data_IF_316165104887
#
_entry.id   IF_316165104887
#
_cell.length_a   1.000
_cell.length_b   1.000
_cell.length_c   1.000
_cell.angle_alpha   90.00
_cell.angle_beta   90.00
_cell.angle_gamma   90.00
#
_symmetry.space_group_name_H-M   'P 1'
#
loop_
_entity.id
_entity.type
_entity.pdbx_description
1 polymer ?
#
# COMPACT_ATOMS: atom_id res chain seq x y z
N UNK A 1 5.50 62.35 -41.61
CA UNK A 1 4.59 61.04 -41.56
C UNK A 1 6.22 60.28 -41.28
N UNK A 2 6.19 59.97 -40.13
CA UNK A 2 6.93 58.39 -39.52
C UNK A 2 6.07 57.40 -38.67
N UNK A 3 5.60 56.86 -38.73
CA UNK A 3 4.90 55.61 -38.09
C UNK A 3 5.86 54.70 -37.32
N UNK A 4 5.57 54.51 -36.24
CA UNK A 4 6.46 53.96 -34.89
C UNK A 4 5.19 53.03 -34.48
N UNK A 5 5.87 51.31 -35.08
CA UNK A 5 5.70 49.92 -35.16
C UNK A 5 5.62 49.85 -33.59
N UNK A 6 4.71 49.77 -32.68
CA UNK A 6 4.92 48.96 -31.59
C UNK A 6 5.06 47.05 -31.50
N UNK A 7 6.23 46.75 -31.36
CA UNK A 7 6.34 45.31 -31.46
C UNK A 7 5.53 44.81 -30.13
N UNK A 8 4.41 43.94 -30.20
CA UNK A 8 4.26 43.34 -28.85
C UNK A 8 5.05 42.52 -28.56
N UNK A 9 5.66 41.77 -27.89
CA UNK A 9 6.58 40.88 -27.21
C UNK A 9 5.27 39.96 -26.33
N UNK A 10 5.29 38.93 -27.44
CA UNK A 10 4.33 37.79 -26.59
C UNK A 10 5.49 36.84 -25.81
N UNK A 11 5.16 36.91 -24.26
CA UNK A 11 5.79 36.46 -23.30
C UNK A 11 5.34 34.81 -23.49
N UNK A 12 5.97 33.66 -24.20
CA UNK A 12 6.06 32.61 -23.90
C UNK A 12 5.80 32.43 -22.47
N UNK A 13 4.72 32.28 -21.59
CA UNK A 13 5.07 31.35 -20.11
C UNK A 13 5.47 30.21 -20.28
N UNK A 14 6.33 29.43 -20.23
CA UNK A 14 7.12 28.08 -20.12
C UNK A 14 6.10 27.51 -18.87
N UNK A 15 5.54 26.33 -19.35
CA UNK A 15 4.56 25.82 -18.19
C UNK A 15 5.73 24.90 -16.95
N UNK A 16 6.10 24.78 -16.18
CA UNK A 16 6.89 23.91 -15.69
C UNK A 16 6.55 22.43 -15.90
N UNK A 17 7.74 21.55 -16.51
CA UNK A 17 7.85 20.34 -16.68
C UNK A 17 7.63 19.72 -15.48
N UNK A 18 6.55 19.04 -14.68
CA UNK A 18 6.65 17.95 -13.88
C UNK A 18 7.77 17.22 -14.29
N UNK A 19 8.30 17.15 -13.41
CA UNK A 19 9.61 16.00 -12.92
C UNK A 19 8.33 14.92 -13.12
N UNK A 20 9.22 13.54 -14.32
CA UNK A 20 8.37 12.82 -13.91
C UNK A 20 9.51 11.29 -12.88
N UNK A 21 8.67 10.78 -11.95
CA UNK A 21 9.31 9.71 -11.48
C UNK A 21 10.20 8.49 -11.66
N UNK A 22 11.30 8.61 -11.14
CA UNK A 22 12.66 8.36 -11.51
C UNK A 22 12.64 6.71 -10.93
N UNK A 23 12.66 5.64 -11.65
CA UNK A 23 12.32 4.20 -10.95
C UNK A 23 13.81 4.17 -9.77
N UNK A 24 14.02 3.41 -8.50
CA UNK A 24 14.84 3.47 -7.23
C UNK A 24 15.24 4.79 -7.01
N UNK A 25 15.03 5.88 -7.07
CA UNK A 25 14.37 7.14 -6.50
C UNK A 25 13.40 6.92 -5.49
N UNK A 26 13.36 6.98 -4.42
CA UNK A 26 12.51 6.66 -3.14
C UNK A 26 13.29 6.81 -1.80
N UNK A 27 12.40 7.12 -0.86
CA UNK A 27 13.12 7.36 0.52
C UNK A 27 12.64 6.03 1.42
N UNK A 28 11.75 5.07 1.05
CA UNK A 28 11.67 4.02 2.24
C UNK A 28 10.16 3.69 1.75
N UNK A 29 9.82 2.12 2.37
CA UNK A 29 8.82 1.16 2.13
C UNK A 29 7.45 1.86 3.06
N UNK A 30 6.32 1.43 2.42
CA UNK A 30 4.84 1.23 3.26
C UNK A 30 4.73 0.02 2.99
N UNK A 31 4.55 -1.40 3.66
CA UNK A 31 3.81 -2.56 3.36
C UNK A 31 2.20 -2.17 4.02
N UNK A 32 1.49 -2.29 3.16
CA UNK A 32 0.22 -2.40 2.94
C UNK A 32 -0.25 -3.43 3.51
N UNK A 33 -1.49 -4.21 4.70
CA UNK A 33 -2.12 -5.12 4.50
C UNK A 33 -3.13 -5.02 4.67
N UNK A 34 -4.24 -5.40 3.99
CA UNK A 34 -5.47 -4.99 4.07
C UNK A 34 -6.50 -6.11 4.54
N UNK A 35 -7.20 -5.84 5.28
CA UNK A 35 -8.38 -6.64 6.33
C UNK A 35 -9.51 -7.37 5.27
N UNK A 36 -8.97 -8.56 4.77
CA UNK A 36 -9.75 -9.15 3.52
C UNK A 36 -11.48 -9.58 3.77
N UNK A 37 -11.91 -9.63 5.18
CA UNK A 37 -13.49 -9.38 5.47
C UNK A 37 -13.91 -8.19 5.05
N UNK A 38 -13.14 -7.13 5.43
CA UNK A 38 -14.14 -5.93 5.02
C UNK A 38 -13.84 -5.72 3.60
N UNK A 39 -12.76 -5.63 2.76
CA UNK A 39 -12.82 -5.54 1.70
C UNK A 39 -13.45 -6.84 0.98
N UNK A 40 -13.79 -7.34 0.64
CA UNK A 40 -14.94 -8.71 0.51
C UNK A 40 -16.28 -8.13 0.31
N UNK A 41 -16.36 -7.33 1.38
CA UNK A 41 -17.38 -6.57 1.99
C UNK A 41 -18.02 -5.49 1.03
N UNK A 42 -17.22 -4.94 1.09
CA UNK A 42 -16.94 -3.29 0.17
C UNK A 42 -16.93 -3.71 -1.09
N UNK A 43 -16.48 -4.94 -1.47
CA UNK A 43 -15.81 -4.65 -3.14
C UNK A 43 -15.48 -6.26 -3.70
N UNK A 44 -14.93 -6.96 -2.68
CA UNK A 44 -14.84 -8.37 -3.65
C UNK A 44 -15.91 -8.91 -4.02
N UNK A 45 -17.27 -9.15 -3.01
CA UNK A 45 -18.09 -10.01 -3.55
C UNK A 45 -18.25 -9.56 -4.52
N UNK A 46 -18.72 -8.44 -4.87
CA UNK A 46 -19.37 -7.52 -6.08
C UNK A 46 -18.86 -7.62 -7.25
N UNK A 47 -17.60 -8.47 -7.32
CA UNK A 47 -16.40 -8.48 -8.19
C UNK A 47 -15.99 -10.19 -8.58
N UNK A 48 -17.00 -11.14 -7.29
CA UNK A 48 -16.84 -11.94 -7.35
C UNK A 48 -15.28 -12.91 -7.04
N UNK A 49 -14.43 -12.64 -6.33
CA UNK A 49 -13.20 -12.82 -6.00
C UNK A 49 -12.89 -13.74 -5.11
N UNK A 50 -12.46 -14.68 -5.39
CA UNK A 50 -11.65 -15.73 -5.70
C UNK A 50 -11.88 -15.96 -3.96
N UNK A 51 -10.66 -14.87 -3.39
CA UNK A 51 -10.62 -14.76 -2.06
C UNK A 51 -11.72 -14.26 -1.04
N UNK A 52 -12.70 -14.05 -1.33
CA UNK A 52 -14.00 -13.36 -0.63
C UNK A 52 -14.87 -15.01 -0.74
N UNK A 53 -14.59 -16.04 -1.15
CA UNK A 53 -15.46 -17.43 -1.06
C UNK A 53 -15.18 -17.82 0.53
N UNK A 54 -16.49 -18.49 0.46
CA UNK A 54 -16.76 -18.98 1.76
C UNK A 54 -15.95 -20.10 2.49
N UNK A 55 -15.02 -19.95 3.85
CA UNK A 55 -14.23 -21.50 4.06
C UNK A 55 -12.69 -20.68 3.53
N UNK A 56 -12.83 -19.72 2.86
CA UNK A 56 -11.18 -19.36 2.71
C UNK A 56 -10.06 -18.46 3.65
N UNK A 57 -10.76 -18.46 4.88
CA UNK A 57 -10.34 -18.09 6.27
C UNK A 57 -9.14 -16.89 5.95
N UNK A 58 -9.66 -16.05 5.31
CA UNK A 58 -8.35 -14.85 4.79
C UNK A 58 -8.72 -13.98 5.72
N UNK A 59 -7.42 -13.85 6.41
CA UNK A 59 -7.66 -12.96 7.52
C UNK A 59 -7.14 -11.03 7.07
N UNK A 60 -6.02 -10.91 7.00
CA UNK A 60 -4.49 -9.81 6.65
C UNK A 60 -4.48 -10.34 5.18
N UNK A 61 -4.54 -9.81 4.21
CA UNK A 61 -3.48 -10.25 2.49
C UNK A 61 -2.29 -8.76 2.71
N UNK A 62 -1.24 -8.83 2.13
CA UNK A 62 -0.15 -8.04 1.44
C UNK A 62 -1.45 -7.29 0.19
N UNK A 63 -1.83 -5.84 0.53
CA UNK A 63 -2.17 -5.48 -0.58
C UNK A 63 -1.07 -4.81 -1.33
N UNK A 64 -0.12 -4.53 -1.00
CA UNK A 64 1.05 -3.70 -1.66
C UNK A 64 2.46 -3.49 -0.83
N UNK A 65 3.90 -3.60 -1.71
CA UNK A 65 4.82 -3.03 -1.09
C UNK A 65 5.05 -1.13 -1.87
N UNK A 66 4.72 -0.27 -0.94
CA UNK A 66 4.88 0.96 -1.56
C UNK A 66 6.35 1.69 -1.57
N UNK A 67 6.91 2.54 -2.43
CA UNK A 67 7.99 3.13 -2.24
C UNK A 67 7.30 4.47 -2.16
N UNK A 68 7.96 5.02 -1.44
CA UNK A 68 7.21 6.63 -0.70
C UNK A 68 8.40 7.90 -0.78
N UNK A 69 8.34 8.88 -0.84
CA UNK A 69 9.34 9.87 -0.80
C UNK A 69 8.56 10.26 0.89
N UNK A 70 9.88 11.16 1.49
CA UNK A 70 9.60 11.99 2.65
C UNK A 70 7.96 12.51 2.30
N UNK A 71 7.70 13.06 1.45
CA UNK A 71 6.63 13.86 0.52
C UNK A 71 6.06 13.20 -0.06
N UNK A 72 4.72 12.61 -0.47
CA UNK A 72 4.30 11.84 -1.13
C UNK A 72 4.81 10.83 -1.70
N UNK A 73 4.45 9.69 -3.02
CA UNK A 73 5.20 8.66 -3.81
C UNK A 73 5.30 9.17 -4.99
N UNK A 74 6.67 8.07 -5.26
CA UNK A 74 6.41 8.05 -6.82
C UNK A 74 5.35 6.39 -7.58
N UNK A 75 5.08 7.03 -8.78
CA UNK A 75 3.83 5.81 -9.17
C UNK A 75 4.12 5.83 -10.99
N UNK A 76 3.93 5.02 -11.17
CA UNK A 76 3.72 4.18 -12.92
C UNK A 76 5.41 4.89 -13.59
N UNK A 77 6.08 4.19 -12.60
CA UNK A 77 7.66 4.39 -12.81
C UNK A 77 7.80 4.01 -14.34
N UNK A 78 9.15 4.48 -15.10
CA UNK A 78 9.51 3.77 -16.47
C UNK A 78 10.65 3.18 -16.07
N UNK A 79 10.75 1.83 -16.33
CA UNK A 79 11.75 0.88 -16.10
C UNK A 79 11.67 0.27 -17.21
N UNK A 80 13.07 -0.78 -17.32
CA UNK A 80 14.00 -1.56 -18.64
C UNK A 80 13.77 -2.80 -17.93
N UNK A 81 13.09 -3.14 -16.78
CA UNK A 81 13.00 -4.19 -16.38
C UNK A 81 11.48 -5.07 -16.78
N UNK A 82 11.92 -6.29 -16.97
CA UNK A 82 10.29 -6.82 -17.99
C UNK A 82 9.51 -7.28 -16.68
N UNK A 83 8.36 -6.49 -17.12
CA UNK A 83 6.67 -7.34 -16.90
C UNK A 83 6.66 -8.46 -16.42
N UNK A 84 6.32 -8.78 -15.30
CA UNK A 84 6.27 -10.91 -14.16
C UNK A 84 5.59 -11.22 -15.24
N UNK A 85 5.77 -12.51 -15.32
CA UNK A 85 4.61 -13.17 -16.23
C UNK A 85 3.22 -13.78 -15.56
N UNK A 86 2.41 -14.37 -15.87
CA UNK A 86 1.01 -14.17 -15.23
C UNK A 86 1.75 -15.44 -14.56
N UNK A 87 2.50 -16.58 -14.62
CA UNK A 87 2.78 -17.48 -13.68
C UNK A 87 3.41 -16.73 -11.97
N UNK A 88 3.91 -16.03 -12.69
CA UNK A 88 4.88 -14.82 -11.54
C UNK A 88 4.21 -14.65 -10.62
N UNK A 89 3.02 -13.45 -11.16
CA UNK A 89 2.01 -12.75 -10.64
C UNK A 89 1.46 -13.91 -9.42
N UNK A 90 0.53 -15.06 -10.34
CA UNK A 90 -0.14 -15.87 -9.80
C UNK A 90 0.24 -16.86 -8.71
N UNK A 91 1.48 -16.45 -8.82
CA UNK A 91 1.98 -16.92 -7.19
C UNK A 91 2.17 -16.37 -6.32
N UNK A 92 2.17 -14.84 -6.41
CA UNK A 92 1.78 -14.16 -5.05
C UNK A 92 0.28 -14.14 -4.33
N UNK A 93 -0.89 -15.22 -5.08
CA UNK A 93 -1.43 -15.07 -4.59
C UNK A 93 -1.87 -15.57 -3.54
N UNK A 94 -1.31 -16.59 -2.25
CA UNK A 94 -1.17 -16.96 -1.74
C UNK A 94 -0.98 -15.63 -0.35
N UNK A 95 -0.06 -14.59 -1.12
CA UNK A 95 -0.41 -13.64 0.27
C UNK A 95 -0.75 -12.33 -0.19
N UNK A 96 -1.26 -12.12 -1.33
CA UNK A 96 -2.08 -11.29 -1.78
C UNK A 96 -4.14 -10.98 -2.06
N UNK A 97 -3.95 -12.81 -2.06
CA UNK A 97 -5.00 -12.71 -2.65
C UNK A 97 -5.67 -12.87 -4.23
N UNK A 98 -4.28 -12.51 -4.73
CA UNK A 98 -4.60 -12.80 -6.25
C UNK A 98 -3.80 -12.17 -7.36
N UNK A 99 -3.39 -13.10 -8.34
CA UNK A 99 -2.43 -12.60 -9.07
C UNK A 99 -2.37 -11.52 -10.01
N UNK A 100 -3.81 -11.18 -9.76
CA UNK A 100 -4.16 -9.62 -10.85
C UNK A 100 -3.70 -8.70 -9.83
N UNK A 101 -4.12 -8.83 -8.38
CA UNK A 101 -3.21 -7.72 -7.25
C UNK A 101 -2.10 -7.47 -7.38
N UNK A 102 -1.31 -8.89 -7.89
CA UNK A 102 0.25 -8.73 -7.84
C UNK A 102 0.78 -7.81 -8.83
N UNK A 103 0.17 -8.31 -9.99
CA UNK A 103 0.53 -7.73 -11.09
C UNK A 103 0.10 -6.56 -11.24
N UNK A 104 -0.99 -5.36 -10.92
CA UNK A 104 -1.20 -4.01 -10.41
C UNK A 104 -0.27 -3.26 -10.10
N UNK A 105 0.52 -4.27 -8.60
CA UNK A 105 1.01 -3.66 -7.69
C UNK A 105 2.41 -3.33 -8.09
N UNK A 106 2.91 -4.50 -9.19
CA UNK A 106 4.09 -4.15 -10.21
C UNK A 106 3.83 -3.22 -11.26
N UNK A 107 2.74 -2.92 -11.75
CA UNK A 107 2.93 -1.82 -12.96
C UNK A 107 2.90 -0.59 -12.46
N UNK A 108 2.16 -0.47 -10.75
CA UNK A 108 2.05 0.98 -10.37
C UNK A 108 3.21 1.51 -9.38
N UNK A 109 3.80 0.12 -8.72
CA UNK A 109 4.57 0.49 -7.50
C UNK A 109 6.08 -0.22 -7.47
N UNK A 110 6.18 -1.69 -8.06
CA UNK A 110 7.42 -2.08 -8.42
C UNK A 110 7.88 -1.48 -8.98
N UNK A 111 7.48 -1.27 -10.21
CA UNK A 111 8.63 -0.55 -11.51
C UNK A 111 9.33 0.76 -11.07
N UNK A 112 8.71 1.28 -9.91
CA UNK A 112 9.47 2.55 -9.22
C UNK A 112 10.61 2.47 -8.05
N UNK A 113 10.58 0.83 -7.73
CA UNK A 113 11.84 0.47 -7.02
C UNK A 113 12.80 0.42 -7.20
N UNK A 114 13.20 0.33 -8.97
CA UNK A 114 14.29 -0.18 -9.34
C UNK A 114 14.65 -1.42 -9.46
N UNK A 115 14.27 -2.51 -8.92
CA UNK A 115 14.22 -4.00 -8.77
C UNK A 115 13.68 -4.42 -10.10
N UNK A 116 14.00 -5.91 -10.24
CA UNK A 116 13.21 -6.48 -11.20
C UNK A 116 11.83 -7.14 -10.78
N UNK A 117 10.84 -7.51 -11.38
CA UNK A 117 9.79 -7.93 -10.89
C UNK A 117 9.36 -9.32 -10.17
N UNK A 118 11.05 -9.76 -10.41
CA UNK A 118 10.91 -10.86 -9.27
C UNK A 118 11.84 -10.23 -8.33
N UNK A 119 12.33 -9.47 -7.85
CA UNK A 119 12.66 -8.93 -6.71
C UNK A 119 12.29 -8.06 -6.13
N UNK A 120 10.97 -7.31 -6.66
CA UNK A 120 10.23 -6.49 -5.40
C UNK A 120 9.14 -7.65 -5.34
N UNK A 121 8.80 -9.09 -6.12
CA UNK A 121 7.95 -9.65 -5.60
C UNK A 121 8.74 -10.62 -4.07
N UNK A 122 9.80 -10.84 -4.44
CA UNK A 122 10.96 -11.07 -2.84
C UNK A 122 10.59 -10.15 -1.75
N UNK A 123 11.33 -8.98 -1.96
CA UNK A 123 11.28 -7.72 -1.15
C UNK A 123 9.49 -7.53 -0.78
N UNK A 124 8.38 -8.06 -1.13
CA UNK A 124 6.95 -8.07 -1.04
C UNK A 124 6.70 -9.12 0.34
N UNK A 125 7.74 -10.55 -0.01
CA UNK A 125 7.19 -11.44 0.76
C UNK A 125 8.26 -11.54 2.31
N UNK A 126 9.57 -10.92 1.82
CA UNK A 126 10.50 -10.78 3.17
C UNK A 126 9.72 -9.79 3.71
N UNK A 127 9.32 -8.66 3.71
CA UNK A 127 8.74 -7.68 4.33
C UNK A 127 7.61 -8.40 4.67
N UNK A 128 6.56 -8.67 4.18
CA UNK A 128 5.60 -9.57 4.77
C UNK A 128 5.92 -10.48 6.07
N UNK A 129 6.91 -11.72 5.94
CA UNK A 129 7.31 -12.20 6.88
C UNK A 129 7.97 -11.55 8.27
N UNK A 130 8.54 -10.35 7.90
CA UNK A 130 8.97 -9.70 9.11
C UNK A 130 7.96 -8.99 10.07
N UNK A 131 6.82 -9.16 9.62
CA UNK A 131 5.40 -8.58 10.52
C UNK A 131 4.41 -9.70 10.63
N UNK A 132 5.05 -9.80 12.19
CA UNK A 132 3.64 -11.06 12.77
C UNK A 132 2.22 -10.22 12.91
N UNK A 133 1.07 -11.01 12.34
CA UNK A 133 -0.04 -10.70 12.67
C UNK A 133 -0.30 -10.44 13.82
N UNK A 134 -0.96 -9.47 15.03
CA UNK A 134 -1.44 -9.91 16.11
C UNK A 134 -2.30 -11.04 16.62
N UNK A 135 -1.91 -11.98 17.10
CA UNK A 135 -2.86 -13.36 17.41
C UNK A 135 -4.58 -13.24 17.75
N UNK A 136 -4.76 -11.81 18.23
CA UNK A 136 -6.31 -11.90 18.12
C UNK A 136 -7.35 -11.26 17.35
N UNK A 137 -6.38 -10.59 16.15
CA UNK A 137 -7.21 -10.92 14.84
C UNK A 137 -6.93 -12.15 14.01
N UNK A 138 -6.21 -13.02 13.98
CA UNK A 138 -6.47 -14.41 13.72
C UNK A 138 -7.84 -14.80 13.32
N UNK A 139 -7.57 -15.45 12.66
CA UNK A 139 -9.31 -16.32 12.78
C UNK A 139 -10.00 -15.77 13.60
N UNK A 140 -10.26 -14.31 13.43
CA UNK A 140 -11.30 -13.49 14.07
C UNK A 140 -12.74 -14.08 13.64
N UNK A 141 -13.56 -14.45 14.71
CA UNK A 141 -14.59 -15.69 15.24
C UNK A 141 -16.08 -14.78 14.77
N UNK A 142 -15.81 -13.51 15.45
CA UNK A 142 -17.00 -12.32 15.32
C UNK A 142 -16.50 -11.10 14.95
N UNK A 143 -17.80 -10.90 14.59
CA UNK A 143 -17.58 -9.28 14.79
C UNK A 143 -17.03 -8.00 15.76
N UNK A 144 -15.96 -7.37 15.04
CA UNK A 144 -15.42 -6.64 16.62
C UNK A 144 -15.88 -4.95 16.28
N UNK A 145 -16.08 -4.30 16.88
CA UNK A 145 -15.64 -2.98 17.23
C UNK A 145 -14.52 -2.39 18.02
N UNK A 146 -13.71 -1.29 17.46
CA UNK A 146 -12.55 -0.98 18.36
C UNK A 146 -11.69 0.15 17.91
N UNK A 147 -11.36 1.17 18.79
CA UNK A 147 -10.42 2.19 18.76
C UNK A 147 -9.78 1.83 17.45
N UNK A 148 -9.29 2.73 16.50
CA UNK A 148 -8.06 2.56 15.53
C UNK A 148 -6.55 2.14 16.34
N UNK A 149 -6.62 2.81 17.19
CA UNK A 149 -5.49 2.91 18.48
C UNK A 149 -5.12 1.71 18.68
N UNK A 150 -5.93 0.60 19.21
CA UNK A 150 -6.48 -0.05 19.77
C UNK A 150 -5.58 -1.18 18.86
N UNK A 151 -6.18 -1.24 17.23
CA UNK A 151 -5.45 -1.56 16.48
C UNK A 151 -3.94 -1.71 15.98
N UNK A 152 -3.67 -0.74 16.20
CA UNK A 152 -2.23 -0.06 16.10
C UNK A 152 -1.68 -0.49 17.03
N UNK A 153 -1.58 -0.32 18.41
CA UNK A 153 -1.26 -1.03 19.73
C UNK A 153 -1.12 -2.31 20.07
N UNK A 154 -2.47 -3.21 19.28
CA UNK A 154 -1.82 -5.07 19.31
C UNK A 154 -1.44 -5.36 18.03
N UNK A 155 -0.70 -4.31 17.06
CA UNK A 155 0.44 -4.47 16.02
C UNK A 155 1.98 -4.50 16.88
N UNK A 156 1.88 -3.11 17.46
CA UNK A 156 3.47 -3.07 18.45
C UNK A 156 3.48 -3.98 19.40
N UNK A 157 2.20 -3.91 20.01
CA UNK A 157 2.95 -5.54 20.85
C UNK A 157 3.27 -6.63 20.05
N UNK A 158 2.51 -7.22 19.25
CA UNK A 158 3.16 -8.41 18.39
C UNK A 158 4.93 -7.85 18.05
N UNK A 159 4.76 -6.93 17.48
CA UNK A 159 6.04 -6.73 16.83
C UNK A 159 7.10 -5.32 17.39
N UNK A 160 7.63 -5.94 18.56
CA UNK A 160 8.18 -4.74 19.37
C UNK A 160 9.11 -4.36 18.97
N UNK A 161 9.29 -4.32 17.62
CA UNK A 161 10.67 -3.27 16.86
C UNK A 161 9.86 -2.29 15.93
N UNK A 162 8.45 -2.49 15.76
CA UNK A 162 7.54 -1.03 15.58
C UNK A 162 7.76 -0.04 16.54
N UNK A 163 7.43 1.55 16.18
CA UNK A 163 7.43 2.34 16.82
C UNK A 163 5.82 2.55 16.72
N UNK A 164 5.49 3.46 17.68
CA UNK A 164 4.12 4.46 17.35
C UNK A 164 3.76 4.85 15.97
N UNK A 165 4.64 5.50 15.79
CA UNK A 165 4.31 6.54 14.50
C UNK A 165 4.79 5.68 13.23
N UNK A 166 5.40 4.78 13.28
CA UNK A 166 5.92 3.25 12.17
C UNK A 166 4.43 2.06 11.39
N UNK A 167 3.49 2.38 12.16
CA UNK A 167 2.03 1.65 12.29
C UNK A 167 0.88 2.61 12.14
N UNK A 168 0.14 2.56 11.21
CA UNK A 168 -1.32 3.52 10.77
C UNK A 168 -2.58 2.87 10.17
N UNK A 169 -3.39 3.01 11.01
CA UNK A 169 -4.84 2.16 10.53
C UNK A 169 -5.60 3.03 9.55
N UNK A 170 -5.81 2.77 8.60
CA UNK A 170 -6.83 2.98 7.57
C UNK A 170 -8.54 2.57 7.23
N UNK A 171 -9.08 3.65 7.56
CA UNK A 171 -10.70 2.67 7.20
C UNK A 171 -11.72 3.94 5.94
N UNK A 172 -12.39 2.51 5.56
CA UNK A 172 -13.11 2.80 4.54
C UNK A 172 -14.96 2.85 4.80
N UNK A 173 -15.01 4.03 5.81
CA UNK A 173 -16.27 4.73 6.87
C UNK A 173 -16.15 3.99 7.95
N UNK A 174 -16.70 3.09 8.66
CA UNK A 174 -16.87 2.47 9.87
C UNK A 174 -15.53 0.98 9.07
N UNK A 175 -15.76 0.62 8.38
CA UNK A 175 -14.66 -0.88 8.04
C UNK A 175 -13.41 -0.57 8.45
N UNK A 176 -12.84 -1.52 8.60
CA UNK A 176 -11.09 -1.66 8.66
C UNK A 176 -10.78 -1.50 7.61
N UNK A 177 -9.77 -0.99 6.83
CA UNK A 177 -9.30 -1.07 5.44
C UNK A 177 -8.11 -1.60 5.21
N UNK A 178 -6.79 -0.93 5.99
CA UNK A 178 -5.47 -1.61 5.92
C UNK A 178 -4.56 -0.79 7.03
N UNK A 179 -4.07 -1.73 7.23
CA UNK A 179 -2.73 -1.86 8.66
C UNK A 179 -1.60 -1.15 7.78
N UNK A 180 -1.08 -0.35 7.67
CA UNK A 180 0.50 -0.16 6.91
C UNK A 180 1.28 0.42 7.72
N UNK A 181 2.65 -0.15 7.37
CA UNK A 181 3.81 -0.27 8.49
C UNK A 181 4.76 0.14 7.70
N UNK A 182 5.94 1.32 8.28
CA UNK A 182 6.66 1.84 7.42
C UNK A 182 7.83 1.39 7.64
N UNK A 183 8.77 1.32 6.64
CA UNK A 183 10.11 0.50 6.43
C UNK A 183 10.83 0.95 5.70
N UNK A 184 12.36 1.19 6.42
CA UNK A 184 13.29 1.55 5.15
C UNK A 184 13.46 0.71 4.35
N UNK A 185 14.46 0.80 3.05
CA UNK A 185 14.74 0.25 1.74
C UNK A 185 15.19 -1.10 2.21
N UNK A 186 15.70 -1.26 3.51
CA UNK A 186 16.61 -2.58 3.95
C UNK A 186 15.65 -3.27 4.32
N UNK A 187 14.63 -2.69 4.64
CA UNK A 187 13.31 -3.24 5.69
C UNK A 187 13.36 -3.54 7.20
N UNK A 188 13.79 -2.27 7.70
CA UNK A 188 14.10 -1.91 9.15
C UNK A 188 13.00 -1.21 9.64
N UNK A 189 12.68 -1.68 10.65
CA UNK A 189 11.00 -0.57 11.13
C UNK A 189 11.47 0.99 11.51
N UNK A 190 10.85 2.06 10.94
CA UNK A 190 11.05 3.27 10.92
C UNK A 190 9.38 4.21 10.95
N UNK A 191 9.22 5.38 11.73
CA UNK A 191 8.68 6.01 11.67
C UNK A 191 7.73 6.25 10.33
N UNK A 192 6.62 6.66 10.26
CA UNK A 192 5.76 7.17 8.90
C UNK A 192 5.86 8.72 8.60
N UNK A 193 6.27 8.95 7.08
CA UNK A 193 6.10 10.24 7.16
C UNK A 193 5.05 10.59 7.52
N UNK A 194 4.84 12.26 7.37
CA UNK A 194 3.76 12.98 7.68
C UNK A 194 2.26 12.96 7.11
N UNK A 195 2.86 12.49 5.59
CA UNK A 195 2.18 11.87 4.56
C UNK A 195 1.11 11.16 4.72
N UNK A 196 2.01 9.69 5.11
CA UNK A 196 1.52 8.52 5.14
C UNK A 196 0.21 8.41 6.35
N UNK A 197 0.46 8.99 7.61
CA UNK A 197 0.26 9.24 8.94
C UNK A 197 -1.28 9.95 9.23
N UNK A 198 -2.29 10.45 8.01
CA UNK A 198 -3.62 11.11 7.96
C UNK A 198 -4.65 9.19 8.21
N UNK A 199 -4.53 8.78 9.75
CA UNK A 199 -4.98 8.00 10.16
C UNK A 199 -6.66 8.04 9.63
N UNK A 200 -6.84 6.75 10.14
CA UNK A 200 -8.46 6.29 10.19
C UNK A 200 -9.04 7.57 11.48
N UNK A 201 -9.80 8.81 11.26
CA UNK A 201 -10.26 9.70 12.14
C UNK A 201 -11.37 9.45 13.32
N UNK A 202 -12.09 7.99 13.01
CA UNK A 202 -13.24 7.59 13.75
C UNK A 202 -12.84 7.08 14.98
N UNK A 203 -13.67 7.02 15.97
CA UNK A 203 -13.75 7.02 17.12
C UNK A 203 -13.68 5.51 17.25
N UNK A 204 -14.57 4.73 16.38
CA UNK A 204 -14.07 3.56 16.35
C UNK A 204 -14.62 2.87 15.15
N UNK A 205 -13.67 1.52 14.64
CA UNK A 205 -13.59 0.62 13.26
C UNK A 205 -14.32 -0.71 13.92
N UNK A 206 -14.78 -1.19 12.56
CA UNK A 206 -15.67 -2.57 12.33
C UNK A 206 -14.39 -3.21 11.70
N UNK A 207 -14.04 -4.26 12.34
CA UNK A 207 -13.78 -5.46 11.78
C UNK A 207 -14.26 -6.37 12.41
N UNK A 208 -14.93 -7.10 10.34
CA UNK A 208 -15.82 -8.41 10.00
C UNK A 208 -15.15 -9.27 10.59
N UNK A 209 -16.11 -10.31 10.98
CA UNK A 209 -15.24 -11.68 11.06
C UNK A 209 -14.61 -12.22 9.85
N UNK A 210 -14.12 -13.34 10.25
CA UNK A 210 -13.29 -13.99 8.93
C UNK A 210 -14.12 -14.82 8.38
N UNK A 211 -14.32 -15.47 7.02
CA UNK A 211 -15.14 -16.20 6.29
C UNK A 211 -15.13 -17.27 5.91
#
# INVERSE_FOLDING_TARGET
MKCMIASLALALSALPAMADDVAGDFDYYVLALSWSPSWCSQTGDERGAEQCAVGRKIDFVVHGLWPQYERGWPENCRTDERDPSRRESQAMADIMGSGGLAWYQWQKHGRCTGLSAAGYYGTMRDAADLIAIPEVFVDLARDISLPPAVAEEAFIEANPSLGRDGVTVTCWGEALQEVRICLTRDLEPRDCAPDVRPDCTRDRILMEKVR
#
